data_IF_315719786491
#
_entry.id   IF_315719786491
#
_cell.length_a   1.000
_cell.length_b   1.000
_cell.length_c   1.000
_cell.angle_alpha   90.00
_cell.angle_beta   90.00
_cell.angle_gamma   90.00
#
_symmetry.space_group_name_H-M   'P 1'
#
loop_
_entity.id
_entity.type
_entity.pdbx_description
1 polymer ?
#
# COMPACT_ATOMS: atom_id res chain seq x y z
N UNK A 1 29.12 -9.65 -6.77
CA UNK A 1 27.34 -9.91 -6.28
C UNK A 1 26.72 -11.58 -5.98
N UNK A 2 26.48 -11.77 -5.00
CA UNK A 2 26.48 -13.36 -4.98
C UNK A 2 24.73 -13.10 -5.80
N UNK A 3 24.59 -14.63 -6.49
CA UNK A 3 23.18 -14.84 -6.82
C UNK A 3 22.12 -14.95 -5.80
N UNK A 4 22.14 -15.17 -4.76
CA UNK A 4 21.20 -14.61 -3.93
C UNK A 4 20.56 -13.50 -3.30
N UNK A 5 21.65 -12.48 -3.41
CA UNK A 5 21.15 -11.53 -3.41
C UNK A 5 20.17 -10.91 -4.41
N UNK A 6 20.31 -11.24 -5.60
CA UNK A 6 19.74 -10.37 -6.63
C UNK A 6 18.45 -11.49 -6.61
N UNK A 7 18.19 -12.58 -6.15
CA UNK A 7 16.56 -13.13 -5.82
C UNK A 7 15.98 -12.86 -4.81
N UNK A 8 16.29 -12.18 -3.36
CA UNK A 8 16.27 -11.47 -2.99
C UNK A 8 15.50 -10.11 -2.95
N UNK A 9 16.67 -9.48 -3.51
CA UNK A 9 15.99 -7.91 -4.14
C UNK A 9 14.85 -8.09 -5.47
N UNK A 10 14.51 -9.29 -5.84
CA UNK A 10 13.60 -9.99 -7.16
C UNK A 10 12.53 -9.93 -5.81
N UNK A 11 12.52 -10.66 -5.07
CA UNK A 11 11.02 -11.01 -4.24
C UNK A 11 10.79 -9.53 -3.80
N UNK A 12 11.84 -9.05 -3.07
CA UNK A 12 11.48 -7.65 -2.55
C UNK A 12 10.72 -6.53 -3.26
N UNK A 13 10.96 -6.41 -4.47
CA UNK A 13 10.91 -5.64 -5.55
C UNK A 13 8.67 -6.59 -5.76
N UNK A 14 8.77 -7.50 -5.75
CA UNK A 14 7.23 -7.79 -6.33
C UNK A 14 6.59 -8.02 -5.09
N UNK A 15 7.29 -8.09 -4.00
CA UNK A 15 6.20 -8.04 -3.03
C UNK A 15 5.75 -6.39 -2.66
N UNK A 16 6.62 -5.69 -3.12
CA UNK A 16 6.67 -4.23 -2.92
C UNK A 16 5.56 -3.76 -3.57
N UNK A 17 5.49 -3.99 -4.88
CA UNK A 17 4.84 -4.06 -6.39
C UNK A 17 3.52 -3.91 -6.04
N UNK A 18 2.88 -5.41 -5.44
CA UNK A 18 1.57 -5.83 -5.44
C UNK A 18 1.19 -5.19 -3.74
N UNK A 19 1.80 -5.25 -2.93
CA UNK A 19 1.39 -3.72 -2.24
C UNK A 19 1.12 -2.82 -2.36
N UNK A 20 1.86 -2.11 -3.18
CA UNK A 20 1.86 -0.66 -3.59
C UNK A 20 0.53 -0.41 -4.67
N UNK A 21 0.17 -1.61 -5.72
CA UNK A 21 -0.79 -2.02 -6.11
C UNK A 21 -1.72 -2.39 -5.78
N UNK A 22 -2.20 -3.11 -3.95
CA UNK A 22 -3.57 -3.00 -3.50
C UNK A 22 -3.60 -2.13 -2.62
N UNK A 23 -2.54 -1.35 -1.94
CA UNK A 23 -2.89 0.02 -1.40
C UNK A 23 -3.70 1.10 -2.37
N UNK A 24 -2.98 0.63 -3.91
CA UNK A 24 -3.78 2.19 -4.70
C UNK A 24 -4.98 1.57 -4.68
N UNK A 25 -5.68 0.10 -4.79
CA UNK A 25 -7.03 0.02 -5.04
C UNK A 25 -7.38 0.24 -3.92
N UNK A 26 -7.08 0.35 -2.75
CA UNK A 26 -8.00 0.36 -1.32
C UNK A 26 -7.98 1.75 -1.50
N UNK A 27 -7.14 2.48 -1.75
CA UNK A 27 -7.57 4.19 -1.74
C UNK A 27 -8.40 4.41 -2.55
N UNK A 28 -8.64 3.96 -3.88
CA UNK A 28 -9.23 4.41 -4.58
C UNK A 28 -10.53 4.03 -4.43
N UNK A 29 -11.02 2.35 -3.84
CA UNK A 29 -11.93 2.43 -2.96
C UNK A 29 -12.58 3.32 -1.54
N UNK A 30 -11.85 3.56 -1.32
CA UNK A 30 -12.20 4.81 0.19
C UNK A 30 -12.51 5.76 -0.50
N UNK A 31 -11.74 6.34 -1.55
CA UNK A 31 -12.06 7.59 -2.17
C UNK A 31 -13.38 8.03 -2.91
N UNK A 32 -13.63 7.05 -3.64
CA UNK A 32 -14.63 6.61 -4.79
C UNK A 32 -16.04 5.99 -4.33
N UNK A 33 -16.03 5.01 -2.99
CA UNK A 33 -17.24 3.97 -2.80
C UNK A 33 -17.39 4.58 -1.31
N UNK A 34 -16.39 4.65 -0.81
CA UNK A 34 -16.85 4.90 0.87
C UNK A 34 -17.23 6.23 1.65
N UNK A 35 -16.23 7.05 0.87
CA UNK A 35 -16.21 8.71 1.43
C UNK A 35 -17.22 9.31 0.60
N UNK A 36 -18.07 9.07 -0.18
CA UNK A 36 -19.32 9.36 -1.41
C UNK A 36 -20.85 9.15 -0.38
N UNK A 37 -20.26 7.57 -0.07
CA UNK A 37 -21.51 6.71 0.72
C UNK A 37 -21.74 7.61 2.33
N UNK A 38 -20.62 7.65 2.70
CA UNK A 38 -20.90 8.78 4.03
C UNK A 38 -21.44 9.71 3.91
N UNK A 39 -20.56 10.74 2.28
CA UNK A 39 -21.02 11.95 1.99
C UNK A 39 -22.82 11.93 2.03
N UNK A 40 -23.56 10.74 0.94
CA UNK A 40 -24.92 10.56 1.00
C UNK A 40 -25.41 10.42 1.91
N UNK A 41 -24.98 9.50 3.14
CA UNK A 41 -25.58 9.15 4.26
C UNK A 41 -26.21 10.56 4.81
N UNK A 42 -25.23 11.73 5.10
CA UNK A 42 -25.16 12.64 5.64
C UNK A 42 -25.76 14.18 4.94
N UNK A 43 -26.64 13.67 3.78
CA UNK A 43 -27.28 14.48 2.80
C UNK A 43 -26.66 15.56 1.99
N UNK A 44 -24.97 15.48 2.01
CA UNK A 44 -23.98 16.32 1.80
C UNK A 44 -23.95 15.84 -0.33
N UNK A 45 -24.48 16.74 -0.77
CA UNK A 45 -24.78 16.70 -2.15
C UNK A 45 -23.33 17.17 -3.12
N UNK A 46 -22.30 17.51 -2.61
CA UNK A 46 -21.22 18.24 -3.32
C UNK A 46 -19.74 16.73 -3.22
N UNK A 47 -20.06 15.48 -3.25
CA UNK A 47 -18.87 14.65 -3.01
C UNK A 47 -18.56 14.09 -4.55
N UNK A 48 -18.05 15.10 -5.31
CA UNK A 48 -17.21 14.09 -6.50
C UNK A 48 -16.28 13.82 -7.12
N UNK A 49 -15.26 14.64 -6.28
CA UNK A 49 -14.03 14.06 -6.12
C UNK A 49 -13.34 14.62 -4.88
N UNK A 50 -11.95 13.87 -4.82
CA UNK A 50 -10.85 13.54 -3.73
C UNK A 50 -9.77 14.95 -4.08
N UNK A 51 -10.48 16.02 -2.83
CA UNK A 51 -9.30 16.64 -2.79
C UNK A 51 -8.01 16.45 -3.21
N UNK A 52 -6.88 17.63 -3.71
CA UNK A 52 -5.37 16.91 -4.06
C UNK A 52 -4.72 17.00 -2.67
N UNK A 53 -5.22 17.31 -1.51
CA UNK A 53 -4.42 16.89 -0.24
C UNK A 53 -4.88 16.19 0.38
N UNK A 54 -6.26 14.97 0.31
CA UNK A 54 -6.35 14.18 0.33
C UNK A 54 -5.43 12.42 -0.13
N UNK A 55 -5.22 13.09 -1.53
CA UNK A 55 -4.14 12.05 -2.31
C UNK A 55 -2.76 12.65 -1.81
N UNK A 56 -2.70 13.07 -2.01
CA UNK A 56 -1.36 13.53 -1.00
C UNK A 56 -1.06 12.89 0.37
N UNK A 57 -2.28 12.73 1.14
CA UNK A 57 -2.46 11.84 2.76
C UNK A 57 -2.10 10.46 2.45
N UNK A 58 -2.68 10.01 1.52
CA UNK A 58 -2.67 8.29 1.03
C UNK A 58 -0.84 8.24 0.83
N UNK A 59 -0.48 9.32 -0.14
CA UNK A 59 0.90 9.18 -0.20
C UNK A 59 2.16 9.14 0.76
N UNK A 60 2.01 9.81 1.63
CA UNK A 60 2.38 9.54 2.75
C UNK A 60 2.72 8.52 4.04
N UNK A 61 1.60 7.77 3.43
CA UNK A 61 1.80 6.31 4.21
C UNK A 61 2.73 5.15 2.78
N UNK A 62 3.48 5.54 2.18
CA UNK A 62 4.27 5.12 0.98
C UNK A 62 5.29 4.55 2.00
N UNK A 63 6.01 5.32 3.04
CA UNK A 63 7.26 4.95 3.78
C UNK A 63 6.22 3.87 4.51
N UNK A 64 5.44 4.23 5.37
CA UNK A 64 4.92 2.78 5.97
C UNK A 64 4.70 1.63 5.25
N UNK A 65 4.54 1.40 4.50
CA UNK A 65 4.00 0.38 3.78
C UNK A 65 5.26 -0.31 3.12
N UNK A 66 6.49 0.46 2.74
CA UNK A 66 7.75 0.18 2.65
C UNK A 66 8.24 -0.38 3.65
N UNK A 67 8.05 -0.03 5.38
CA UNK A 67 8.85 -0.74 6.10
C UNK A 67 7.24 -1.93 6.31
N UNK A 68 6.66 -1.67 6.29
CA UNK A 68 5.87 -3.02 6.78
C UNK A 68 6.48 -4.56 5.77
N UNK A 69 6.49 -4.10 4.45
CA UNK A 69 7.09 -5.04 3.47
C UNK A 69 8.36 -5.57 3.65
N UNK A 70 9.39 -4.70 4.17
CA UNK A 70 10.93 -4.93 4.64
C UNK A 70 10.58 -5.84 5.92
N UNK A 71 9.98 -5.66 6.39
CA UNK A 71 9.17 -6.61 7.78
C UNK A 71 8.90 -7.73 7.59
N UNK A 72 7.96 -7.97 5.97
CA UNK A 72 7.37 -9.06 6.00
C UNK A 72 8.79 -10.02 5.08
N UNK A 73 9.61 -9.25 4.32
CA UNK A 73 10.71 -9.73 3.92
C UNK A 73 11.93 -10.19 4.84
N UNK A 74 12.14 -9.47 5.54
CA UNK A 74 13.39 -9.98 6.54
C UNK A 74 12.26 -11.57 7.67
N UNK A 75 11.22 -11.61 7.97
CA UNK A 75 10.16 -12.54 8.21
C UNK A 75 10.56 -14.07 7.75
N UNK A 76 10.15 -13.65 6.08
CA UNK A 76 10.03 -14.57 5.13
C UNK A 76 11.77 -15.45 5.52
N UNK A 77 12.79 -14.20 5.05
CA UNK A 77 13.80 -15.00 4.97
C UNK A 77 14.45 -15.58 6.88
N UNK A 78 13.91 -15.10 7.37
CA UNK A 78 14.58 -15.87 9.23
C UNK A 78 13.66 -17.27 8.99
N UNK A 79 12.39 -16.76 8.91
CA UNK A 79 11.96 -18.55 8.32
C UNK A 79 12.44 -19.73 7.66
N UNK A 80 13.16 -19.74 6.53
CA UNK A 80 14.21 -20.28 5.18
C UNK A 80 15.00 -20.23 6.03
N UNK A 81 16.30 -19.55 6.51
CA UNK A 81 17.75 -19.89 7.16
C UNK A 81 17.56 -20.98 7.97
N UNK A 82 16.48 -21.47 8.69
CA UNK A 82 16.74 -22.36 9.47
C UNK A 82 17.21 -22.24 10.98
N UNK A 83 16.88 -21.77 12.14
CA UNK A 83 17.36 -21.38 13.46
C UNK A 83 15.83 -21.68 13.87
#
# INVERSE_FOLDING_TARGET
MSTRFQRDIKALMSYLLIFLLAYAILAIAIELLWMPLIAWMHDYNGYLWPSTSRVYAWCKLVPFATLVSGIGVWLYERSRIGW
#
